data_IF_846146356580
#
_entry.id   IF_846146356580
#
_cell.length_a   1.000
_cell.length_b   1.000
_cell.length_c   1.000
_cell.angle_alpha   90.00
_cell.angle_beta   90.00
_cell.angle_gamma   90.00
#
_symmetry.space_group_name_H-M   'P 1'
#
loop_
_entity.id
_entity.type
_entity.pdbx_description
1 polymer ?
#
# COMPACT_ATOMS: atom_id res chain seq x y z
N UNK A 1 50.15 14.95 24.47
CA UNK A 1 48.36 15.87 24.73
C UNK A 1 47.25 15.74 23.74
N UNK A 2 48.51 15.04 22.53
CA UNK A 2 47.69 15.09 20.91
C UNK A 2 46.69 13.76 21.15
N UNK A 3 47.36 12.72 21.98
CA UNK A 3 46.99 11.35 22.15
C UNK A 3 45.22 11.60 22.83
N UNK A 4 45.06 12.37 23.91
CA UNK A 4 44.35 12.29 24.50
C UNK A 4 42.93 13.08 24.07
N UNK A 5 43.13 14.32 23.00
CA UNK A 5 42.61 14.72 22.07
C UNK A 5 41.75 14.05 21.18
N UNK A 6 42.60 12.87 20.39
CA UNK A 6 42.41 11.93 19.26
C UNK A 6 41.05 10.84 19.91
N UNK A 7 41.41 10.48 21.41
CA UNK A 7 40.33 9.74 21.84
C UNK A 7 39.16 10.08 22.34
N UNK A 8 39.38 11.43 22.68
CA UNK A 8 38.27 12.22 23.03
C UNK A 8 37.05 12.50 22.15
N UNK A 9 37.57 12.81 20.35
CA UNK A 9 37.26 13.16 19.22
C UNK A 9 36.41 11.71 19.13
N UNK A 10 37.15 10.74 19.11
CA UNK A 10 36.77 9.49 18.78
C UNK A 10 35.29 9.12 19.14
N UNK A 11 35.49 9.30 20.65
CA UNK A 11 34.48 9.38 21.60
C UNK A 11 33.27 10.06 21.36
N UNK A 12 33.73 11.17 20.70
CA UNK A 12 32.59 11.92 20.39
C UNK A 12 31.52 11.55 19.13
N UNK A 13 32.12 11.40 17.97
CA UNK A 13 31.81 10.64 16.70
C UNK A 13 30.71 9.53 16.77
N UNK A 14 30.74 9.13 18.06
CA UNK A 14 30.48 7.24 18.12
C UNK A 14 28.81 7.92 18.58
N UNK A 15 28.63 8.88 19.08
CA UNK A 15 27.31 9.33 19.58
C UNK A 15 26.19 9.50 18.62
N UNK A 16 26.44 9.20 17.53
CA UNK A 16 25.38 9.65 16.54
C UNK A 16 24.99 8.52 15.39
N UNK A 17 25.30 7.45 15.86
CA UNK A 17 24.10 6.52 15.17
C UNK A 17 22.76 6.36 15.84
N UNK A 18 22.44 7.06 15.06
CA UNK A 18 20.77 7.33 14.73
C UNK A 18 20.13 6.40 14.38
N UNK A 19 19.69 5.51 14.99
CA UNK A 19 18.76 4.40 13.97
C UNK A 19 17.99 4.26 13.27
N UNK A 20 18.31 4.69 11.93
CA UNK A 20 17.51 5.33 10.67
C UNK A 20 16.22 3.81 10.92
N UNK A 21 15.30 4.40 11.72
CA UNK A 21 13.93 3.65 11.41
C UNK A 21 13.72 3.36 9.99
N UNK A 22 13.65 2.06 9.60
CA UNK A 22 13.27 1.71 8.06
C UNK A 22 11.66 2.49 8.37
N UNK A 23 11.20 2.77 7.07
CA UNK A 23 9.81 3.18 6.83
C UNK A 23 9.32 2.66 5.36
N UNK A 24 8.24 1.97 5.80
CA UNK A 24 7.53 0.87 4.72
C UNK A 24 6.34 2.24 4.51
N UNK A 25 6.28 2.25 3.46
CA UNK A 25 5.54 3.37 2.42
C UNK A 25 4.06 2.23 1.42
N UNK A 26 3.01 2.62 1.99
CA UNK A 26 2.32 1.92 1.60
C UNK A 26 1.05 3.30 0.66
N UNK A 27 1.02 2.49 -0.60
CA UNK A 27 -0.20 3.92 -1.48
C UNK A 27 -1.72 3.21 -0.91
N UNK A 28 -2.27 4.76 -0.90
CA UNK A 28 -3.96 3.89 -0.64
C UNK A 28 -4.48 4.59 -1.65
N UNK A 29 -4.73 3.64 -2.58
CA UNK A 29 -5.58 4.47 -4.24
C UNK A 29 -6.85 3.65 -4.07
N UNK A 30 -7.85 4.87 -3.63
CA UNK A 30 -9.31 4.59 -3.77
C UNK A 30 -9.65 5.77 -4.70
N UNK A 31 -11.03 5.64 -4.88
CA UNK A 31 -11.71 6.90 -5.87
C UNK A 31 -12.44 8.45 -5.09
N UNK A 32 -11.33 8.75 -4.92
CA UNK A 32 -11.54 10.20 -3.56
C UNK A 32 -12.45 10.70 -4.55
N UNK A 33 -12.76 10.58 -5.64
CA UNK A 33 -13.72 11.56 -6.37
C UNK A 33 -14.05 10.37 -7.53
N UNK A 34 -15.67 11.24 -7.94
CA UNK A 34 -16.20 10.42 -8.85
C UNK A 34 -17.21 9.29 -8.44
N UNK A 35 -17.74 8.42 -8.79
CA UNK A 35 -19.01 7.93 -8.14
C UNK A 35 -19.11 7.46 -6.64
N UNK A 36 -18.11 7.34 -6.06
CA UNK A 36 -18.43 6.28 -4.85
C UNK A 36 -17.21 7.71 -4.14
N UNK A 37 -16.73 8.68 -4.28
CA UNK A 37 -16.43 10.14 -3.50
C UNK A 37 -16.91 9.87 -1.92
N UNK A 38 -18.17 9.20 -1.58
CA UNK A 38 -18.80 9.37 -0.59
C UNK A 38 -18.25 9.07 0.28
N UNK A 39 -17.69 7.45 -0.30
CA UNK A 39 -17.69 6.28 0.47
C UNK A 39 -16.18 5.76 0.89
N UNK A 40 -15.32 6.18 0.00
CA UNK A 40 -13.74 6.11 0.17
C UNK A 40 -13.15 6.90 1.34
N UNK A 41 -13.33 7.81 1.55
CA UNK A 41 -12.94 8.62 2.90
C UNK A 41 -13.12 7.49 3.80
N UNK A 42 -14.10 7.08 4.40
CA UNK A 42 -13.97 5.91 5.42
C UNK A 42 -13.10 4.92 5.43
N UNK A 43 -13.26 4.19 4.26
CA UNK A 43 -12.28 3.43 3.82
C UNK A 43 -10.80 3.38 4.24
N UNK A 44 -10.23 4.49 3.61
CA UNK A 44 -9.24 5.27 3.70
C UNK A 44 -8.67 5.03 5.41
N UNK A 45 -9.59 6.27 6.18
CA UNK A 45 -9.74 6.85 7.20
C UNK A 45 -9.19 4.99 8.38
N UNK A 46 -10.22 4.24 8.13
CA UNK A 46 -10.40 3.16 8.51
C UNK A 46 -9.05 2.24 7.89
N UNK A 47 -8.37 2.19 6.98
CA UNK A 47 -7.08 1.56 7.32
C UNK A 47 -5.84 2.41 7.65
N UNK A 48 -5.77 4.03 7.64
CA UNK A 48 -4.66 4.48 8.52
C UNK A 48 -5.16 3.93 9.44
N UNK A 49 -6.27 4.03 10.21
CA UNK A 49 -6.34 3.65 11.79
C UNK A 49 -5.11 2.47 11.75
N UNK A 50 -5.79 1.25 11.28
CA UNK A 50 -5.39 -0.09 10.97
C UNK A 50 -3.90 -0.19 10.93
N UNK A 51 -3.15 0.61 10.06
CA UNK A 51 -1.85 0.92 9.62
C UNK A 51 -0.87 1.58 10.87
N UNK A 52 -1.96 2.57 11.57
CA UNK A 52 -1.02 3.22 12.95
C UNK A 52 -0.99 2.30 13.81
N UNK A 53 -2.25 1.40 14.28
CA UNK A 53 -2.14 0.46 15.25
C UNK A 53 -1.02 -0.71 14.66
N UNK A 54 -0.61 -1.23 13.99
CA UNK A 54 0.29 -1.93 13.40
C UNK A 54 1.47 -1.30 13.56
N UNK A 55 1.94 0.04 13.55
CA UNK A 55 3.27 0.76 13.64
C UNK A 55 3.71 0.87 15.30
N UNK A 56 2.54 1.28 15.52
CA UNK A 56 2.29 1.67 17.18
C UNK A 56 2.68 -0.09 17.74
N UNK A 57 2.24 -0.82 17.65
CA UNK A 57 2.39 -2.23 18.60
C UNK A 57 3.65 -2.85 18.37
N UNK A 58 4.53 -2.23 18.07
CA UNK A 58 6.29 -2.65 17.55
C UNK A 58 6.51 -3.57 17.19
N UNK A 59 5.29 -4.04 16.61
CA UNK A 59 5.11 -6.05 16.02
C UNK A 59 6.09 -5.76 14.58
N UNK A 60 6.37 -5.01 14.09
CA UNK A 60 7.03 -5.03 12.71
C UNK A 60 7.98 -4.72 13.00
N UNK A 61 8.81 -6.18 11.84
CA UNK A 61 9.95 -6.27 11.64
C UNK A 61 11.04 -4.99 11.83
N UNK A 62 12.20 -5.32 13.01
CA UNK A 62 13.52 -3.94 13.29
C UNK A 62 12.68 -2.66 13.81
N UNK A 63 11.55 -2.42 14.19
CA UNK A 63 10.71 -1.44 14.54
C UNK A 63 10.68 -0.36 13.85
N UNK A 64 9.90 -1.33 12.38
CA UNK A 64 9.70 -0.29 11.14
C UNK A 64 8.35 0.52 11.73
N UNK A 65 8.22 1.49 11.07
CA UNK A 65 7.03 2.61 10.78
C UNK A 65 6.00 2.46 9.50
N UNK A 66 4.88 2.47 9.38
CA UNK A 66 4.15 2.62 8.22
C UNK A 66 3.72 4.28 7.86
N UNK A 67 3.50 4.47 6.68
CA UNK A 67 3.63 5.72 6.06
C UNK A 67 2.86 5.38 5.26
N UNK A 68 1.84 6.17 4.84
CA UNK A 68 0.64 6.23 3.98
C UNK A 68 0.88 7.64 3.17
N UNK A 69 0.69 7.10 1.51
CA UNK A 69 0.11 8.26 0.62
C UNK A 69 -0.93 7.49 0.14
N UNK A 70 -1.47 8.80 -0.18
CA UNK A 70 -3.37 8.82 -0.78
C UNK A 70 -2.80 9.05 -2.42
N UNK A 71 -3.74 8.36 -3.15
CA UNK A 71 -3.99 9.13 -4.77
C UNK A 71 -5.41 8.60 -4.77
N UNK A 72 -5.79 9.19 -5.63
CA UNK A 72 -6.94 9.14 -6.53
C UNK A 72 -7.19 8.78 -7.81
N UNK A 73 -7.91 7.68 -8.25
CA UNK A 73 -7.89 6.24 -8.97
C UNK A 73 -9.19 6.89 -9.99
N UNK A 74 -9.97 7.71 -9.37
CA UNK A 74 -11.29 8.36 -9.66
C UNK A 74 -12.49 7.08 -10.18
N UNK A 75 -12.17 6.52 -10.24
CA UNK A 75 -13.01 4.87 -10.41
C UNK A 75 -13.09 4.84 -12.06
N UNK A 76 -13.42 5.60 -12.94
CA UNK A 76 -13.84 5.52 -14.03
C UNK A 76 -13.19 5.77 -15.12
N UNK A 77 -11.75 6.37 -14.72
CA UNK A 77 -10.34 6.94 -15.91
C UNK A 77 -9.72 6.34 -15.68
N UNK A 78 -9.27 5.34 -16.56
CA UNK A 78 -8.10 4.06 -16.59
C UNK A 78 -6.84 5.23 -16.29
N UNK A 79 -6.58 6.06 -17.08
CA UNK A 79 -5.97 6.91 -17.17
C UNK A 79 -5.21 7.87 -16.11
N UNK A 80 -6.33 8.42 -15.14
CA UNK A 80 -6.20 8.98 -13.81
C UNK A 80 -5.70 7.53 -13.00
N UNK A 81 -6.13 6.33 -12.67
CA UNK A 81 -5.87 5.26 -12.00
C UNK A 81 -4.64 5.00 -12.16
N UNK A 82 -3.66 5.02 -13.27
CA UNK A 82 -2.28 4.83 -14.00
C UNK A 82 -1.49 5.72 -13.65
N UNK A 83 -1.89 7.07 -13.35
CA UNK A 83 -1.21 8.30 -13.08
C UNK A 83 -0.98 8.02 -11.49
N UNK A 84 -2.19 7.71 -11.30
CA UNK A 84 -2.11 7.60 -9.45
C UNK A 84 -1.27 6.66 -8.95
N UNK A 85 -1.16 5.35 -9.73
CA UNK A 85 -0.15 4.34 -9.29
C UNK A 85 0.94 4.94 -9.24
N UNK A 86 1.43 4.95 -10.65
CA UNK A 86 2.84 5.35 -10.81
C UNK A 86 3.56 6.63 -9.78
N UNK A 87 2.68 7.19 -9.45
CA UNK A 87 2.91 8.59 -8.45
C UNK A 87 3.13 8.27 -7.27
N UNK A 88 2.47 6.96 -6.53
CA UNK A 88 3.10 6.66 -5.01
C UNK A 88 4.20 5.29 -5.81
N UNK A 89 3.89 4.58 -6.64
CA UNK A 89 5.54 4.05 -6.82
C UNK A 89 6.60 4.48 -6.82
N UNK A 90 6.78 5.33 -7.84
CA UNK A 90 7.71 6.50 -8.21
C UNK A 90 8.34 7.28 -6.18
N UNK A 91 7.71 7.11 -5.14
CA UNK A 91 7.47 7.53 -4.26
C UNK A 91 7.99 6.37 -3.18
N UNK A 92 8.48 5.29 -3.71
CA UNK A 92 8.92 4.28 -3.08
C UNK A 92 8.05 3.16 -2.37
N UNK A 93 6.11 3.31 -2.46
CA UNK A 93 5.71 2.21 -2.25
C UNK A 93 5.57 0.72 -2.15
N UNK A 94 5.75 -0.19 -1.09
CA UNK A 94 6.08 -1.54 -1.31
C UNK A 94 4.85 -2.17 -1.16
N UNK A 95 3.64 -1.47 -1.17
CA UNK A 95 2.52 -2.31 -1.26
C UNK A 95 1.50 -1.00 -1.70
N UNK A 96 -0.04 -2.02 -2.17
CA UNK A 96 -1.14 -0.71 -2.65
C UNK A 96 -2.39 -1.42 -1.77
N UNK A 97 -2.99 -0.44 -1.04
CA UNK A 97 -4.29 -0.95 -0.55
C UNK A 97 -5.33 0.06 -2.07
N UNK A 98 -6.13 -0.74 -2.34
CA UNK A 98 -6.72 -0.08 -3.47
C UNK A 98 -7.23 -1.16 -4.68
N UNK A 99 -7.72 -0.79 -5.66
CA UNK A 99 -8.60 0.53 -5.89
C UNK A 99 -9.53 -0.28 -5.20
N UNK A 100 -10.78 0.43 -5.23
CA UNK A 100 -12.55 -0.02 -4.52
C UNK A 100 -12.75 -0.47 -5.87
N UNK A 101 -13.10 0.27 -6.96
CA UNK A 101 -13.48 -0.13 -8.19
C UNK A 101 -12.80 -1.26 -9.21
N UNK A 102 -13.23 -2.62 -9.70
CA UNK A 102 -12.84 -3.21 -9.79
C UNK A 102 -11.83 -3.29 -11.42
N UNK A 103 -12.88 -1.99 -12.63
CA UNK A 103 -11.53 -1.68 -13.46
C UNK A 103 -10.60 -1.22 -13.48
N UNK A 104 -10.13 0.06 -12.24
CA UNK A 104 -9.26 0.64 -11.52
C UNK A 104 -8.47 -0.56 -11.01
N UNK A 105 -8.84 -1.49 -10.03
CA UNK A 105 -7.84 -2.64 -9.99
C UNK A 105 -6.77 -3.15 -10.95
N UNK A 106 -8.02 -3.61 -11.57
CA UNK A 106 -7.46 -4.58 -13.00
C UNK A 106 -6.13 -3.87 -13.56
N UNK A 107 -6.92 -2.37 -14.28
CA UNK A 107 -5.94 -1.44 -14.77
C UNK A 107 -4.64 -0.95 -14.09
N UNK A 108 -4.75 -0.78 -12.81
CA UNK A 108 -3.40 -0.26 -11.63
C UNK A 108 -2.49 -1.67 -11.72
N UNK A 109 -2.97 -2.64 -11.34
CA UNK A 109 -2.49 -4.04 -11.16
C UNK A 109 -1.68 -4.55 -12.42
N UNK A 110 -2.40 -4.27 -13.69
CA UNK A 110 -1.79 -4.86 -14.61
C UNK A 110 -0.86 -3.70 -15.32
N UNK A 111 -0.86 -2.43 -15.84
CA UNK A 111 0.13 -1.73 -15.81
C UNK A 111 0.89 -1.10 -15.00
N UNK A 112 0.52 -0.98 -14.09
CA UNK A 112 1.62 -0.45 -13.00
C UNK A 112 2.18 -1.25 -11.91
N UNK A 113 1.01 -2.03 -10.78
CA UNK A 113 1.80 -2.69 -9.97
C UNK A 113 2.58 -3.87 -10.15
N UNK A 114 2.17 -4.94 -11.26
CA UNK A 114 2.55 -5.99 -11.27
C UNK A 114 4.37 -5.52 -12.51
N UNK A 115 4.60 -5.00 -13.39
CA UNK A 115 5.50 -4.46 -14.34
C UNK A 115 6.38 -3.61 -12.79
N UNK A 116 6.47 -3.17 -11.88
CA UNK A 116 7.24 -2.58 -10.81
C UNK A 116 7.04 -3.15 -9.69
N UNK A 117 6.66 -4.55 -9.37
CA UNK A 117 6.82 -5.52 -8.36
C UNK A 117 6.31 -5.25 -7.50
N UNK A 118 5.32 -4.76 -7.44
CA UNK A 118 4.26 -3.69 -6.18
C UNK A 118 3.13 -4.63 -6.09
N UNK A 119 3.16 -5.29 -4.74
CA UNK A 119 1.96 -6.26 -3.89
C UNK A 119 0.51 -5.17 -3.84
N UNK A 120 -0.66 -5.77 -4.53
CA UNK A 120 -1.76 -4.62 -4.14
C UNK A 120 -3.31 -5.83 -3.90
N UNK A 121 -3.94 -5.00 -2.53
CA UNK A 121 -5.10 -5.94 -2.03
C UNK A 121 -5.92 -4.65 -2.15
N UNK A 122 -7.14 -4.98 -2.57
CA UNK A 122 -8.33 -4.92 -3.02
C UNK A 122 -9.17 -4.71 -1.54
N UNK A 123 -9.64 -3.79 -1.35
CA UNK A 123 -10.88 -4.02 -0.07
C UNK A 123 -12.30 -4.16 -0.65
N UNK A 124 -12.30 -4.09 -2.08
CA UNK A 124 -13.84 -4.12 -2.25
C UNK A 124 -13.68 -4.28 -3.88
N UNK A 125 -12.96 -5.10 -4.52
CA UNK A 125 -13.07 -5.69 -6.01
C UNK A 125 -13.75 -6.62 -5.83
N UNK A 126 -14.26 -7.01 -6.88
CA UNK A 126 -15.29 -8.47 -6.89
C UNK A 126 -15.49 -9.18 -8.44
N UNK A 127 -14.95 -8.51 -9.01
CA UNK A 127 -14.97 -8.80 -10.91
C UNK A 127 -14.39 -10.14 -10.81
N UNK A 128 -15.26 -10.98 -11.52
CA UNK A 128 -14.52 -12.27 -11.89
C UNK A 128 -13.19 -12.25 -12.67
N UNK A 129 -13.22 -11.05 -13.33
CA UNK A 129 -12.21 -10.76 -14.55
C UNK A 129 -10.75 -10.47 -13.75
N UNK A 130 -10.54 -10.20 -12.38
CA UNK A 130 -9.33 -10.20 -11.81
C UNK A 130 -8.87 -11.62 -11.24
N UNK A 131 -9.90 -12.86 -11.35
CA UNK A 131 -9.42 -14.23 -11.16
C UNK A 131 -8.54 -14.48 -12.69
N UNK A 132 -8.87 -14.15 -13.83
CA UNK A 132 -8.35 -14.25 -14.79
C UNK A 132 -7.15 -13.73 -15.29
N UNK A 133 -6.87 -12.63 -14.18
CA UNK A 133 -5.28 -12.07 -14.08
C UNK A 133 -4.12 -12.95 -13.41
N UNK A 134 -2.96 -13.05 -14.90
CA UNK A 134 -2.09 -13.66 -14.80
C UNK A 134 -0.74 -12.59 -13.39
N UNK A 135 -1.60 -12.59 -12.31
CA UNK A 135 -1.02 -11.75 -11.15
C UNK A 135 0.39 -12.44 -10.28
N UNK A 136 0.52 -13.39 -11.11
CA UNK A 136 1.68 -13.90 -10.22
C UNK A 136 1.84 -14.44 -8.33
N UNK A 137 0.79 -13.97 -8.02
CA UNK A 137 0.70 -13.99 -6.56
C UNK A 137 0.48 -12.40 -5.92
N UNK A 138 0.37 -11.38 -6.91
CA UNK A 138 0.85 -9.76 -6.54
C UNK A 138 -0.42 -9.33 -6.07
N UNK A 139 -1.78 -9.85 -6.15
CA UNK A 139 -2.94 -9.77 -5.87
C UNK A 139 -3.75 -10.03 -4.89
N UNK A 140 -3.91 -9.81 -4.43
CA UNK A 140 -5.05 -10.04 -2.95
C UNK A 140 -6.31 -9.28 -3.22
N UNK A 141 -7.74 -10.08 -3.18
CA UNK A 141 -8.40 -9.77 -2.71
C UNK A 141 -9.45 -9.85 -0.92
N UNK A 142 -9.81 -8.88 -0.60
CA UNK A 142 -10.62 -8.97 0.82
C UNK A 142 -11.49 -9.54 1.12
N UNK A 143 -12.62 -9.59 -0.26
CA UNK A 143 -13.70 -10.14 -0.31
C UNK A 143 -13.78 -11.28 -1.13
N UNK A 144 -13.98 -12.52 -0.73
CA UNK A 144 -14.37 -13.65 -1.68
C UNK A 144 -15.69 -12.99 -2.53
N UNK A 145 -14.93 -13.76 -4.05
CA UNK A 145 -15.68 -13.40 -5.45
C UNK A 145 -16.72 -14.07 -4.76
N UNK A 146 -18.11 -13.30 -5.35
CA UNK A 146 -19.40 -13.80 -5.38
C UNK A 146 -19.40 -14.90 -5.79
N UNK A 147 -19.00 -15.65 -6.94
CA UNK A 147 -18.75 -17.09 -7.16
C UNK A 147 -18.14 -18.00 -6.21
N UNK A 148 -17.65 -17.74 -5.14
CA UNK A 148 -17.16 -18.87 -4.26
C UNK A 148 -17.91 -18.34 -3.07
N UNK A 149 -18.24 -17.16 -3.04
CA UNK A 149 -20.01 -17.37 -1.97
C UNK A 149 -21.12 -17.95 -2.40
N UNK A 150 -21.68 -17.96 -3.67
CA UNK A 150 -22.56 -18.86 -4.11
C UNK A 150 -21.99 -20.37 -4.39
N UNK A 151 -20.97 -20.55 -4.38
CA UNK A 151 -20.66 -22.35 -3.99
C UNK A 151 -20.90 -22.61 -2.55
N UNK A 152 -20.06 -21.58 -1.58
CA UNK A 152 -20.09 -22.07 0.05
C UNK A 152 -21.51 -21.99 0.52
N UNK A 153 -22.51 -21.75 -0.41
CA UNK A 153 -24.05 -21.35 -0.03
C UNK A 153 -24.75 -22.93 -0.16
N UNK A 154 -24.44 -23.72 -0.96
CA UNK A 154 -25.02 -24.84 -2.32
C UNK A 154 -24.30 -26.11 -1.56
N UNK A 155 -23.79 -26.42 -0.28
CA UNK A 155 -23.61 -27.23 0.48
C UNK A 155 -24.43 -27.35 1.66
#
# INVERSE_FOLDING_TARGET
MLNKLFFTILMILSTFITSARSEIKIGVILGFTGPIESLTPAIADSAEIAFKEASDSGSLLNGETITIIRADSTCNDPSAAIAAAEGVIAQGVTAILGAVCSEATETILSESALPNGVVMISPASTSSSLNALKDKGFFLEHLLLSQELVKSWLI
#
